data_IF_130765158040
#
_entry.id   IF_130765158040
#
_cell.length_a   1.000
_cell.length_b   1.000
_cell.length_c   1.000
_cell.angle_alpha   90.00
_cell.angle_beta   90.00
_cell.angle_gamma   90.00
#
_symmetry.space_group_name_H-M   'P 1'
#
loop_
_entity.id
_entity.type
_entity.pdbx_description
1 polymer ?
#
# COMPACT_ATOMS: atom_id res chain seq x y z
N UNK A 1 1.63 4.67 10.82
CA UNK A 1 2.13 5.76 9.68
C UNK A 1 1.10 6.58 9.52
N UNK A 2 -0.54 6.20 9.65
CA UNK A 2 -1.42 7.61 9.54
C UNK A 2 -1.09 8.61 10.90
N UNK A 3 -0.59 8.62 11.93
CA UNK A 3 -0.20 9.84 12.86
C UNK A 3 0.86 10.55 12.44
N UNK A 4 1.72 10.01 11.57
CA UNK A 4 3.16 10.74 10.86
C UNK A 4 2.39 11.74 9.81
N UNK A 5 1.06 11.21 9.27
CA UNK A 5 0.28 12.36 8.49
C UNK A 5 -0.14 13.08 9.32
N UNK A 6 -0.57 13.54 10.51
CA UNK A 6 -1.03 14.47 11.40
C UNK A 6 0.21 15.15 11.59
N UNK A 7 0.99 14.75 12.20
CA UNK A 7 2.40 15.08 12.69
C UNK A 7 3.03 16.42 11.75
N UNK A 8 2.86 15.53 10.10
CA UNK A 8 3.65 16.58 8.85
C UNK A 8 2.62 17.61 8.92
N UNK A 9 1.36 17.66 8.90
CA UNK A 9 0.96 18.61 8.25
C UNK A 9 0.81 19.70 9.82
N UNK A 10 0.92 19.39 10.98
CA UNK A 10 1.47 19.96 12.01
C UNK A 10 2.77 20.40 12.01
N UNK A 11 3.38 19.94 10.98
CA UNK A 11 4.92 20.64 10.81
C UNK A 11 5.07 21.53 9.79
N UNK A 12 4.14 21.63 8.80
CA UNK A 12 3.61 22.32 7.68
C UNK A 12 2.85 23.70 7.73
N UNK A 13 2.02 23.38 9.51
CA UNK A 13 1.34 24.38 9.35
C UNK A 13 0.11 24.46 8.54
N UNK A 14 -0.19 23.16 8.75
CA UNK A 14 -2.13 23.20 7.80
C UNK A 14 -3.34 23.01 8.52
N UNK A 15 -3.10 23.72 9.32
CA UNK A 15 -4.75 23.83 10.26
C UNK A 15 -5.90 22.86 9.10
N UNK A 16 -5.71 23.25 7.95
CA UNK A 16 -7.42 22.45 7.49
C UNK A 16 -7.92 21.54 7.26
N UNK A 17 -8.70 21.22 6.93
CA UNK A 17 -9.34 19.72 6.41
C UNK A 17 -8.49 19.32 5.33
N UNK A 18 -7.93 18.48 5.37
CA UNK A 18 -7.58 18.06 3.89
C UNK A 18 -8.15 16.93 3.14
N UNK A 19 -8.20 16.71 1.72
CA UNK A 19 -8.42 15.82 0.96
C UNK A 19 -7.63 14.48 0.97
N UNK A 20 -7.17 13.41 1.24
CA UNK A 20 -6.76 12.27 1.64
C UNK A 20 -6.98 11.19 0.48
N UNK A 21 -5.97 11.18 -0.65
CA UNK A 21 -5.59 9.72 -1.94
C UNK A 21 -4.82 9.21 -1.46
N UNK A 22 -5.23 7.53 -1.45
CA UNK A 22 -4.32 6.48 -1.09
C UNK A 22 -4.16 5.55 -2.37
N UNK A 23 -3.44 5.43 -2.82
CA UNK A 23 -3.38 4.18 -3.70
C UNK A 23 -2.32 2.93 -3.17
N UNK A 24 -2.71 1.38 -3.29
CA UNK A 24 -2.37 0.68 -3.20
C UNK A 24 -2.19 0.27 -1.50
N UNK A 25 -1.26 0.35 -0.74
CA UNK A 25 -0.92 0.20 0.63
C UNK A 25 -1.05 1.33 1.19
N UNK A 26 -0.97 2.37 0.30
CA UNK A 26 -1.37 4.08 0.58
C UNK A 26 -2.99 4.11 0.98
N UNK A 27 -3.66 3.21 0.42
CA UNK A 27 -5.15 3.29 0.61
C UNK A 27 -5.65 2.91 1.89
N UNK A 28 -5.06 2.01 2.26
CA UNK A 28 -5.32 1.84 4.02
C UNK A 28 -4.30 2.65 4.89
N UNK A 29 -3.44 3.13 4.14
CA UNK A 29 -2.91 4.45 5.36
C UNK A 29 -3.94 5.41 5.68
N UNK A 30 -4.30 5.75 4.29
CA UNK A 30 -5.82 6.78 3.75
C UNK A 30 -6.56 6.64 4.57
N UNK A 31 -7.18 5.37 4.75
CA UNK A 31 -7.98 5.05 5.57
C UNK A 31 -7.99 5.33 7.04
N UNK A 32 -7.02 4.88 7.81
CA UNK A 32 -6.53 4.61 8.73
C UNK A 32 -6.38 6.01 9.44
N UNK A 33 -5.81 7.47 8.58
CA UNK A 33 -5.58 8.48 9.07
C UNK A 33 -7.68 9.29 8.78
N UNK A 34 -8.39 8.96 8.06
CA UNK A 34 -9.55 9.53 7.48
C UNK A 34 -10.03 9.02 9.29
N UNK A 35 -10.33 7.76 9.46
CA UNK A 35 -10.86 7.25 10.94
C UNK A 35 -10.42 7.76 11.93
N UNK A 36 -8.99 8.29 12.68
CA UNK A 36 -8.69 8.55 13.24
C UNK A 36 -8.51 10.11 13.92
N UNK A 37 -8.50 10.91 12.65
CA UNK A 37 -8.46 12.27 12.75
C UNK A 37 -9.33 12.56 11.88
N UNK A 38 -10.34 12.27 11.95
CA UNK A 38 -11.94 12.96 11.56
C UNK A 38 -11.85 14.58 11.31
N UNK A 39 -11.25 14.92 12.16
CA UNK A 39 -11.75 16.28 12.86
C UNK A 39 -10.60 17.09 11.72
N UNK A 40 -9.62 16.52 10.91
CA UNK A 40 -8.74 16.71 9.96
C UNK A 40 -8.40 16.24 8.31
N UNK A 41 -9.87 15.65 8.47
CA UNK A 41 -10.22 14.93 7.11
C UNK A 41 -11.50 15.72 6.25
N UNK A 42 -11.38 16.24 5.13
CA UNK A 42 -12.30 16.79 4.49
C UNK A 42 -13.14 15.61 3.45
N UNK A 43 -11.93 14.67 3.15
CA UNK A 43 -12.46 13.39 2.42
C UNK A 43 -11.47 12.38 2.07
N UNK A 44 -11.96 11.30 1.85
CA UNK A 44 -11.09 10.40 1.32
C UNK A 44 -11.36 9.54 0.60
N UNK A 45 -10.11 9.15 -0.55
CA UNK A 45 -10.00 8.39 -1.75
C UNK A 45 -8.94 7.29 -1.40
N UNK A 46 -9.82 6.05 -1.66
CA UNK A 46 -8.87 5.28 -2.55
C UNK A 46 -9.14 4.13 -3.27
N UNK A 47 -8.05 3.39 -4.12
CA UNK A 47 -8.30 2.12 -4.84
C UNK A 47 -6.77 1.41 -5.12
N UNK A 48 -7.16 0.44 -6.04
CA UNK A 48 -6.30 -0.62 -6.34
C UNK A 48 -5.96 -1.86 -5.23
N UNK A 49 -6.56 -1.59 -3.86
CA UNK A 49 -5.84 -2.46 -2.75
C UNK A 49 -7.47 -2.40 -2.16
N UNK A 50 -8.15 -4.04 -1.97
CA UNK A 50 -9.46 -3.89 -1.26
C UNK A 50 -8.59 -4.06 0.41
N UNK A 51 -9.59 -2.94 0.92
CA UNK A 51 -8.96 -2.79 2.24
C UNK A 51 -9.50 -4.75 3.01
N UNK A 52 -7.98 -4.67 4.14
CA UNK A 52 -7.93 -5.84 4.86
C UNK A 52 -9.42 -5.75 6.14
N UNK A 53 -9.39 -7.44 6.17
CA UNK A 53 -10.89 -7.39 7.37
C UNK A 53 -11.94 -7.68 5.74
N UNK A 54 -12.35 -6.82 4.66
CA UNK A 54 -13.02 -7.12 3.96
C UNK A 54 -13.42 -8.50 3.51
N UNK A 55 -14.99 -8.69 3.54
CA UNK A 55 -15.45 -9.95 1.95
C UNK A 55 -14.40 -9.73 0.88
N UNK A 56 -13.99 -8.45 0.21
CA UNK A 56 -13.38 -8.52 -1.41
C UNK A 56 -11.84 -8.79 -1.25
N UNK A 57 -11.40 -8.21 -0.05
CA UNK A 57 -10.21 -8.86 0.44
C UNK A 57 -9.94 -10.52 0.60
N UNK A 58 -10.89 -10.87 1.47
CA UNK A 58 -10.46 -12.25 1.93
C UNK A 58 -10.82 -12.79 0.46
N UNK A 59 -11.81 -12.89 -0.38
CA UNK A 59 -12.02 -13.56 -1.63
C UNK A 59 -11.07 -13.52 -2.58
N UNK A 60 -10.43 -12.39 -2.28
CA UNK A 60 -8.81 -12.12 -3.65
C UNK A 60 -8.14 -12.83 -3.08
N UNK A 61 -7.54 -12.84 -1.82
CA UNK A 61 -6.56 -13.47 -1.03
C UNK A 61 -6.69 -15.36 -1.46
N UNK A 62 -7.62 -15.83 -1.61
CA UNK A 62 -8.32 -17.02 -1.36
C UNK A 62 -8.12 -17.48 -2.92
N UNK A 63 -8.74 -16.84 -3.46
CA UNK A 63 -8.93 -17.23 -5.06
C UNK A 63 -7.78 -16.85 -6.48
N UNK A 64 -6.74 -15.97 -5.64
CA UNK A 64 -5.61 -15.73 -6.23
C UNK A 64 -4.11 -15.87 -5.53
N UNK A 65 -4.11 -17.07 -4.60
CA UNK A 65 -3.51 -16.96 -3.94
C UNK A 65 -2.31 -16.90 -4.16
N UNK A 66 -2.06 -17.98 -5.31
CA UNK A 66 -0.44 -17.94 -5.87
C UNK A 66 -0.05 -16.83 -6.80
N UNK A 67 -1.14 -15.73 -7.04
CA UNK A 67 -0.72 -14.39 -7.82
C UNK A 67 -0.32 -13.37 -6.60
N UNK A 68 -0.78 -13.59 -5.27
CA UNK A 68 -1.06 -13.03 -4.39
C UNK A 68 -0.06 -13.62 -2.88
N UNK A 69 1.18 -14.19 -3.73
CA UNK A 69 2.55 -15.03 -3.05
C UNK A 69 3.31 -13.74 -2.12
N UNK A 70 3.50 -12.70 -2.78
CA UNK A 70 4.02 -11.60 -2.33
C UNK A 70 3.41 -11.47 -1.01
N UNK A 71 2.42 -11.28 -0.46
CA UNK A 71 2.09 -11.15 0.22
C UNK A 71 2.62 -11.68 1.75
N UNK A 72 2.76 -13.21 1.62
CA UNK A 72 3.06 -13.82 2.41
C UNK A 72 4.39 -14.20 2.40
N UNK A 73 5.33 -13.61 1.60
CA UNK A 73 6.70 -13.59 0.78
C UNK A 73 7.01 -12.43 1.79
N UNK A 74 6.54 -11.03 1.78
CA UNK A 74 7.08 -10.40 2.44
C UNK A 74 6.66 -10.16 4.15
N UNK A 75 5.76 -11.04 4.34
CA UNK A 75 5.65 -10.88 6.28
C UNK A 75 6.81 -11.64 6.16
N UNK A 76 7.39 -12.59 5.80
CA UNK A 76 8.44 -13.28 6.28
C UNK A 76 10.00 -11.99 6.89
N UNK A 77 10.33 -12.40 7.91
CA UNK A 77 11.33 -11.57 8.81
C UNK A 77 12.60 -12.32 7.82
N UNK A 78 13.46 -10.97 7.55
CA UNK A 78 14.49 -11.05 6.70
C UNK A 78 15.21 -11.85 5.85
N UNK A 79 14.29 -13.11 5.42
CA UNK A 79 13.95 -14.03 4.50
C UNK A 79 14.13 -13.10 2.93
N UNK A 80 12.80 -12.23 2.88
CA UNK A 80 12.67 -11.76 1.21
C UNK A 80 13.95 -10.66 1.11
N UNK A 81 14.14 -9.56 2.35
CA UNK A 81 15.48 -8.87 2.14
C UNK A 81 17.03 -9.99 1.49
N UNK A 82 16.94 -10.86 2.02
CA UNK A 82 18.19 -11.72 1.75
C UNK A 82 18.20 -12.00 0.09
N UNK A 83 16.73 -12.76 -0.01
CA UNK A 83 16.23 -13.15 -1.54
C UNK A 83 16.07 -11.85 -2.46
N UNK A 84 15.76 -10.92 -2.43
CA UNK A 84 15.75 -9.94 -3.06
C UNK A 84 17.53 -8.82 -3.34
N UNK A 85 17.74 -8.81 -2.17
CA UNK A 85 19.38 -7.77 -2.63
C UNK A 85 19.94 -8.10 -3.48
N UNK A 86 20.17 -7.32 -4.45
CA UNK A 86 21.45 -7.72 -5.42
C UNK A 86 20.25 -8.40 -6.70
N UNK A 87 19.31 -8.62 -6.28
CA UNK A 87 18.36 -8.44 -7.85
C UNK A 87 16.95 -8.17 -7.39
N UNK A 88 17.04 -6.39 -6.96
CA UNK A 88 16.22 -5.83 -7.05
C UNK A 88 15.48 -5.69 -8.31
N UNK A 89 16.41 -5.61 -9.43
CA UNK A 89 15.72 -5.47 -10.90
C UNK A 89 14.94 -6.35 -11.24
N UNK A 90 15.12 -7.91 -11.00
CA UNK A 90 14.70 -9.28 -11.39
C UNK A 90 13.40 -9.04 -10.48
N UNK A 91 12.86 -8.42 -9.52
CA UNK A 91 12.47 -9.06 -8.74
C UNK A 91 11.07 -7.99 -9.17
N UNK A 92 11.31 -6.34 -8.91
CA UNK A 92 10.71 -5.25 -9.49
C UNK A 92 9.79 -5.46 -10.71
N UNK A 93 10.78 -6.17 -11.72
CA UNK A 93 10.03 -6.16 -12.93
C UNK A 93 9.09 -7.07 -13.14
N UNK A 94 9.14 -8.43 -12.36
CA UNK A 94 8.13 -9.33 -12.30
C UNK A 94 6.79 -8.58 -11.65
N UNK A 95 7.21 -8.08 -10.40
CA UNK A 95 6.56 -7.33 -10.17
C UNK A 95 5.15 -6.96 -10.92
N UNK A 96 6.19 -5.35 -11.48
CA UNK A 96 5.47 -4.70 -12.47
C UNK A 96 4.51 -5.16 -13.50
N UNK A 97 5.13 -6.51 -13.95
CA UNK A 97 4.17 -7.15 -15.23
C UNK A 97 3.56 -7.91 -14.68
N UNK A 98 3.26 -8.44 -13.78
CA UNK A 98 2.13 -9.66 -12.86
C UNK A 98 1.05 -8.11 -12.67
N UNK A 99 1.15 -6.99 -12.18
CA UNK A 99 0.56 -6.63 -11.60
C UNK A 99 0.09 -5.02 -13.15
N UNK A 100 0.66 -4.82 -13.60
CA UNK A 100 0.03 -4.04 -15.09
C UNK A 100 -0.52 -4.69 -15.74
N UNK A 101 -1.90 -4.18 -15.93
CA UNK A 101 -2.71 -4.96 -17.21
C UNK A 101 -1.85 -4.18 -18.62
N UNK A 102 -1.17 -2.82 -18.53
CA UNK A 102 -0.90 -2.41 -19.91
C UNK A 102 1.03 -2.04 -19.47
N UNK A 103 1.86 -3.21 -19.48
CA UNK A 103 2.91 -3.33 -18.77
C UNK A 103 3.95 -2.02 -20.14
N UNK A 104 3.34 -1.56 -21.35
CA UNK A 104 4.00 -0.63 -22.14
C UNK A 104 3.84 0.89 -21.04
N UNK A 105 2.92 0.95 -20.30
CA UNK A 105 2.72 2.13 -19.12
C UNK A 105 3.99 1.94 -18.17
N UNK A 106 4.87 1.01 -18.00
CA UNK A 106 6.07 1.22 -17.38
C UNK A 106 7.07 1.12 -18.44
N UNK A 107 7.94 1.95 -18.42
CA UNK A 107 9.12 2.73 -19.29
C UNK A 107 10.32 1.91 -18.81
N UNK A 108 11.16 1.17 -19.43
CA UNK A 108 12.38 0.84 -19.02
C UNK A 108 12.74 1.76 -17.53
N UNK A 109 12.79 3.29 -18.48
CA UNK A 109 13.57 4.15 -17.56
C UNK A 109 12.70 4.43 -16.15
N UNK A 110 11.75 4.26 -16.10
CA UNK A 110 11.03 4.43 -15.03
C UNK A 110 11.19 3.26 -14.00
N UNK A 111 11.05 1.62 -14.95
CA UNK A 111 12.08 0.75 -13.41
C UNK A 111 12.77 1.12 -13.16
N UNK A 112 14.05 1.20 -13.94
CA UNK A 112 15.57 1.90 -13.65
C UNK A 112 15.34 2.96 -12.48
N UNK A 113 14.62 3.86 -12.25
CA UNK A 113 14.23 4.68 -11.44
C UNK A 113 13.36 4.05 -9.98
N UNK A 114 12.87 3.48 -10.00
CA UNK A 114 12.07 2.78 -8.80
C UNK A 114 13.22 1.56 -8.53
N UNK A 115 13.76 0.86 -9.46
CA UNK A 115 15.08 0.10 -9.14
C UNK A 115 16.21 0.66 -8.25
N UNK A 116 16.66 1.73 -8.60
CA UNK A 116 17.72 2.57 -7.75
C UNK A 116 16.97 2.58 -6.31
N UNK A 117 15.94 3.66 -5.88
CA UNK A 117 15.55 3.84 -4.66
C UNK A 117 15.21 2.35 -4.22
N UNK A 118 14.58 1.41 -4.81
CA UNK A 118 14.94 -0.03 -3.80
C UNK A 118 16.23 -0.56 -3.89
N UNK A 119 17.16 -0.14 -4.17
CA UNK A 119 18.71 -0.04 -3.73
C UNK A 119 19.19 0.51 -2.50
N UNK A 120 18.58 1.61 -2.32
CA UNK A 120 19.26 2.13 -0.93
C UNK A 120 19.21 0.82 0.15
N UNK A 121 20.02 1.49 1.11
CA UNK A 121 20.46 0.58 2.27
C UNK A 121 18.81 1.15 3.34
N UNK A 122 18.43 -0.57 3.48
CA UNK A 122 16.96 -0.95 4.46
C UNK A 122 15.65 0.17 3.57
N UNK A 123 15.87 -0.04 1.98
CA UNK A 123 14.73 0.17 1.28
C UNK A 123 13.53 -1.07 1.21
N UNK A 124 14.15 -2.00 1.12
CA UNK A 124 13.30 -3.49 0.84
C UNK A 124 12.83 -3.87 2.34
N UNK A 125 13.85 -3.48 3.21
CA UNK A 125 13.17 -3.63 4.82
C UNK A 125 11.88 -2.77 4.93
N UNK A 126 11.81 -1.65 4.86
CA UNK A 126 11.43 -0.76 4.89
C UNK A 126 9.66 -0.93 4.17
N UNK A 127 10.12 -1.72 2.87
CA UNK A 127 8.94 -1.94 2.17
C UNK A 127 8.39 -3.03 2.51
N UNK A 128 9.01 -3.89 2.64
CA UNK A 128 8.64 -5.31 3.53
C UNK A 128 7.75 -5.08 4.87
N UNK A 129 8.31 -4.14 5.45
CA UNK A 129 7.55 -4.01 6.94
C UNK A 129 6.17 -3.82 7.42
N UNK A 130 5.96 -3.37 5.73
CA UNK A 130 4.19 -2.69 6.09
C UNK A 130 3.26 -3.78 5.64
N UNK A 131 3.96 -5.00 5.09
CA UNK A 131 3.40 -6.17 4.92
C UNK A 131 2.94 -7.33 6.69
N UNK A 132 4.26 -7.13 7.11
CA UNK A 132 4.56 -7.53 8.52
C UNK A 132 3.22 -6.42 9.58
N UNK A 133 2.98 -5.29 9.56
CA UNK A 133 2.07 -4.95 10.18
C UNK A 133 0.68 -5.10 9.21
N UNK A 134 0.93 -5.45 8.57
CA UNK A 134 -0.84 -6.06 7.91
C UNK A 134 -2.13 -6.35 9.37
N UNK A 135 -1.43 -7.56 9.91
CA UNK A 135 -2.24 -8.65 11.13
C UNK A 135 -2.84 -7.15 11.77
N UNK A 136 -1.63 -6.51 12.75
CA UNK A 136 -2.16 -5.85 13.74
C UNK A 136 -2.91 -4.76 12.55
N UNK A 137 -2.68 -3.88 11.87
CA UNK A 137 -3.40 -3.14 10.66
C UNK A 137 -4.99 -3.91 10.36
N UNK A 138 -5.22 -5.01 10.95
CA UNK A 138 -6.63 -5.70 10.43
C UNK A 138 -7.24 -5.77 11.94
N UNK A 139 -6.64 -5.57 12.97
CA UNK A 139 -7.34 -5.73 14.43
C UNK A 139 -7.31 -4.50 14.59
N UNK A 140 -6.66 -3.17 14.41
CA UNK A 140 -6.63 -1.90 14.37
C UNK A 140 -7.95 -1.30 14.07
N UNK A 141 -8.11 -1.80 12.68
CA UNK A 141 -9.06 -1.23 11.92
C UNK A 141 -10.79 -1.12 12.55
N UNK A 142 -11.77 -0.52 13.31
CA UNK A 142 -13.22 -0.24 13.41
C UNK A 142 -13.99 -1.25 12.29
N UNK A 143 -14.46 -2.20 12.55
CA UNK A 143 -15.72 -2.24 11.53
C UNK A 143 -16.63 -1.07 11.63
N UNK A 144 -16.64 -0.12 10.62
CA UNK A 144 -18.04 0.57 10.31
C UNK A 144 -17.60 2.05 10.66
N UNK A 145 -17.01 2.52 9.80
CA UNK A 145 -16.54 4.05 9.33
C UNK A 145 -16.43 4.46 8.01
N UNK A 146 -17.40 5.05 7.28
CA UNK A 146 -17.40 5.91 6.23
C UNK A 146 -18.27 7.30 6.12
N UNK A 147 -17.42 8.31 6.21
CA UNK A 147 -17.83 9.32 5.76
C UNK A 147 -17.10 9.73 4.51
N UNK A 148 -18.24 9.53 3.31
CA UNK A 148 -18.05 9.66 1.88
C UNK A 148 -16.85 8.51 1.32
N UNK A 149 -17.00 7.64 1.06
CA UNK A 149 -16.11 6.90 0.20
C UNK A 149 -16.37 7.23 -0.74
N UNK A 150 -15.61 7.55 -2.16
CA UNK A 150 -15.43 7.81 -3.61
C UNK A 150 -14.66 6.97 -3.48
N UNK A 151 -15.07 5.69 -3.81
CA UNK A 151 -13.97 3.98 -4.13
C UNK A 151 -14.61 4.10 -5.82
N UNK A 152 -13.42 3.71 -6.57
CA UNK A 152 -12.74 3.63 -7.83
C UNK A 152 -12.26 2.08 -7.26
N UNK A 153 -13.58 0.80 -7.78
CA UNK A 153 -12.84 -0.48 -8.27
C UNK A 153 -13.15 -0.81 -9.50
N UNK A 154 -11.56 -0.49 -9.62
CA UNK A 154 -11.15 -1.02 -11.02
C UNK A 154 -10.79 -2.48 -10.77
N UNK A 155 -11.61 -3.17 -10.59
CA UNK A 155 -11.91 -4.52 -11.53
C UNK A 155 -11.41 -4.55 -12.84
N UNK A 156 -10.41 -5.06 -13.25
CA UNK A 156 -10.09 -5.38 -14.50
C UNK A 156 -9.97 -6.59 -14.81
N UNK A 157 -11.19 -7.30 -15.44
CA UNK A 157 -11.30 -8.25 -15.91
C UNK A 157 -11.29 -8.62 -17.34
#
# INVERSE_FOLDING_TARGET
>A
MANDLAKLLDYLGIPELIHVVGHDIGGMIAYAYATRHEDRTASVVWGECPLRGTAAHEEDRTANDAQQFHFLFHSVPALPEALVTGREEMYLSHLFDKLTHNRSAISEQDLREYVSMYRHPGALRCDFEVYRAFLVDAEENPDGFVKAVLGFIAAAS
#
